data_IF_511503047184
#
_entry.id   IF_511503047184
#
_cell.length_a   1.000
_cell.length_b   1.000
_cell.length_c   1.000
_cell.angle_alpha   90.00
_cell.angle_beta   90.00
_cell.angle_gamma   90.00
#
_symmetry.space_group_name_H-M   'P 1'
#
loop_
_entity.id
_entity.type
_entity.pdbx_description
1 polymer ?
#
# COMPACT_ATOMS: atom_id res chain seq x y z
N UNK A 1 -11.29 15.02 6.28
CA UNK A 1 -10.37 15.50 5.30
C UNK A 1 -10.38 16.98 4.50
N UNK A 2 -9.87 17.72 4.24
CA UNK A 2 -10.50 19.25 3.82
C UNK A 2 -10.60 19.04 2.52
N UNK A 3 -11.89 19.33 2.14
CA UNK A 3 -12.38 19.96 1.07
C UNK A 3 -10.68 20.43 -0.13
N UNK A 4 -10.13 19.79 -0.75
CA UNK A 4 -9.27 21.07 -2.10
C UNK A 4 -10.61 21.86 -2.51
N UNK A 5 -9.51 23.01 -2.70
CA UNK A 5 -9.83 24.30 -3.68
C UNK A 5 -10.60 24.12 -4.99
N UNK A 6 -11.03 23.07 -5.15
CA UNK A 6 -12.03 22.52 -6.09
C UNK A 6 -12.85 22.18 -5.93
N UNK A 7 -13.37 21.94 -4.65
CA UNK A 7 -14.70 22.18 -4.54
C UNK A 7 -14.63 20.12 -4.39
N UNK A 8 -13.71 19.30 -4.63
CA UNK A 8 -13.21 17.64 -5.25
C UNK A 8 -13.08 17.29 -4.04
N UNK A 9 -13.55 16.39 -3.20
CA UNK A 9 -13.20 15.65 -2.31
C UNK A 9 -12.68 14.22 -2.45
N UNK A 10 -11.35 14.13 -1.95
CA UNK A 10 -11.10 12.25 -1.80
C UNK A 10 -12.02 11.72 -1.29
N UNK A 11 -12.32 10.66 -1.93
CA UNK A 11 -12.94 9.71 -0.96
C UNK A 11 -12.23 7.51 -1.50
N UNK A 12 -12.88 7.02 -0.48
CA UNK A 12 -12.50 5.48 -0.06
C UNK A 12 -12.87 4.76 0.23
N UNK A 13 -13.37 3.73 -0.09
CA UNK A 13 -13.95 2.49 0.13
C UNK A 13 -13.01 1.57 0.42
N UNK A 14 -12.76 0.42 1.31
CA UNK A 14 -12.65 -0.57 1.51
C UNK A 14 -13.89 -1.83 1.66
N UNK A 15 -13.61 -2.90 1.43
CA UNK A 15 -14.32 -3.98 1.50
C UNK A 15 -13.77 -4.91 1.74
N UNK A 16 -14.10 -5.93 2.75
CA UNK A 16 -13.83 -7.36 2.89
C UNK A 16 -14.33 -8.32 1.95
N UNK A 17 -14.20 -9.44 2.44
CA UNK A 17 -14.74 -10.97 1.79
C UNK A 17 -15.13 -11.20 -0.20
N UNK A 18 -14.04 -9.85 -0.66
CA UNK A 18 -13.80 -10.47 -2.39
C UNK A 18 -13.30 -11.56 -2.54
N UNK A 19 -13.85 -12.12 -3.91
CA UNK A 19 -12.86 -13.21 -4.19
C UNK A 19 -10.87 -13.11 -4.57
N UNK A 20 -10.53 -14.32 -4.04
CA UNK A 20 -8.76 -13.60 -3.82
C UNK A 20 -8.56 -13.73 -5.50
N UNK A 21 -9.34 -14.66 -6.67
CA UNK A 21 -8.93 -14.28 -7.87
C UNK A 21 -9.19 -13.03 -8.57
N UNK A 22 -9.92 -11.67 -7.95
CA UNK A 22 -10.07 -10.55 -8.80
C UNK A 22 -8.71 -9.91 -8.74
N UNK A 23 -7.92 -10.29 -9.19
CA UNK A 23 -6.99 -9.52 -9.88
C UNK A 23 -7.11 -8.88 -10.61
N UNK A 24 -6.69 -7.25 -9.75
CA UNK A 24 -6.28 -5.80 -10.43
C UNK A 24 -6.37 -5.57 -11.91
N UNK A 25 -5.73 -6.10 -12.25
CA UNK A 25 -5.40 -6.47 -13.57
C UNK A 25 -6.32 -6.92 -14.65
N UNK A 26 -7.36 -7.52 -14.50
CA UNK A 26 -8.24 -8.09 -14.77
C UNK A 26 -9.68 -7.28 -14.67
N UNK A 27 -10.03 -6.61 -13.62
CA UNK A 27 -10.87 -5.75 -13.35
C UNK A 27 -11.03 -4.33 -14.20
N UNK A 28 -12.27 -4.41 -14.60
CA UNK A 28 -12.37 -3.07 -15.51
C UNK A 28 -12.27 -2.13 -14.81
N UNK A 29 -11.45 -0.61 -15.30
CA UNK A 29 -11.00 0.55 -15.13
C UNK A 29 -12.12 0.89 -13.70
N UNK A 30 -11.43 1.57 -12.52
CA UNK A 30 -12.81 2.49 -11.44
C UNK A 30 -13.51 3.08 -12.29
N UNK A 31 -14.49 3.14 -12.35
CA UNK A 31 -15.55 4.16 -12.78
C UNK A 31 -16.13 4.98 -11.45
N UNK A 32 -16.82 5.92 -11.71
CA UNK A 32 -17.09 6.69 -10.66
C UNK A 32 -18.73 5.97 -9.94
N UNK A 33 -19.82 5.65 -11.11
CA UNK A 33 -20.96 4.74 -10.61
C UNK A 33 -20.26 3.28 -9.89
N UNK A 34 -19.40 2.60 -10.12
CA UNK A 34 -18.65 1.26 -9.16
C UNK A 34 -18.02 1.75 -8.37
N UNK A 35 -17.70 3.31 -7.72
CA UNK A 35 -17.24 4.03 -6.30
C UNK A 35 -18.51 4.37 -5.80
N UNK A 36 -19.78 4.51 -6.42
CA UNK A 36 -20.77 4.90 -5.70
C UNK A 36 -21.21 3.98 -5.37
N UNK A 37 -21.30 2.49 -5.69
CA UNK A 37 -22.13 1.40 -5.84
C UNK A 37 -21.28 0.68 -4.55
N UNK A 38 -19.27 1.06 -4.55
CA UNK A 38 -19.16 0.57 -3.49
C UNK A 38 -19.24 1.28 -1.95
N UNK A 39 -19.82 2.60 -2.24
CA UNK A 39 -19.75 3.73 -1.49
C UNK A 39 -21.26 2.95 -0.37
N UNK A 40 -22.51 2.80 -1.37
CA UNK A 40 -23.80 2.67 -1.09
C UNK A 40 -23.75 1.32 -0.20
N UNK A 41 -22.84 0.26 -0.28
CA UNK A 41 -22.64 -1.19 0.04
C UNK A 41 -21.82 -0.76 1.49
N UNK A 42 -21.12 -0.17 1.78
CA UNK A 42 -20.16 0.11 2.54
C UNK A 42 -20.93 1.29 3.94
N UNK A 43 -21.50 1.80 3.17
CA UNK A 43 -22.45 3.11 3.96
C UNK A 43 -23.75 2.99 4.70
N UNK A 44 -24.70 2.22 3.72
CA UNK A 44 -25.65 1.34 3.57
C UNK A 44 -27.03 2.31 3.18
N UNK A 45 -26.30 3.46 2.15
CA UNK A 45 -27.53 4.35 2.00
C UNK A 45 -26.74 5.24 0.95
N UNK A 46 -27.54 5.15 -0.32
CA UNK A 46 -27.33 5.50 -1.64
C UNK A 46 -26.73 6.99 -1.50
N UNK A 47 -25.40 7.13 -2.05
CA UNK A 47 -24.10 8.54 -2.40
C UNK A 47 -24.21 9.18 -3.27
N UNK A 48 -25.13 10.20 -3.78
CA UNK A 48 -24.73 11.43 -5.19
C UNK A 48 -23.16 10.92 -5.25
N UNK A 49 -22.79 10.87 -6.52
CA UNK A 49 -21.31 11.11 -7.33
C UNK A 49 -21.57 11.59 -7.93
N UNK A 50 -20.41 12.66 -8.29
CA UNK A 50 -20.19 13.24 -9.84
C UNK A 50 -18.72 13.28 -10.17
N UNK A 51 -18.17 12.92 -11.51
CA UNK A 51 -17.08 13.30 -11.29
C UNK A 51 -16.14 14.57 -11.23
N UNK A 52 -15.05 14.36 -10.34
CA UNK A 52 -14.31 15.84 -10.10
C UNK A 52 -14.38 17.15 -11.32
N UNK A 53 -14.77 18.48 -11.02
CA UNK A 53 -14.73 19.37 -12.13
C UNK A 53 -12.84 19.93 -11.85
N UNK A 54 -13.33 19.99 -13.44
CA UNK A 54 -11.79 20.38 -14.20
C UNK A 54 -11.09 19.32 -15.21
N UNK A 55 -10.83 19.76 -15.74
CA UNK A 55 -9.67 18.74 -16.80
C UNK A 55 -8.95 17.80 -16.09
N UNK A 56 -8.93 16.57 -17.06
CA UNK A 56 -8.75 15.26 -16.37
C UNK A 56 -7.23 15.43 -16.76
N UNK A 57 -6.43 14.18 -16.40
CA UNK A 57 -6.77 13.16 -15.73
C UNK A 57 -7.28 12.88 -14.36
N UNK A 58 -8.35 12.64 -13.99
CA UNK A 58 -8.73 12.24 -12.12
C UNK A 58 -8.03 11.19 -12.22
N UNK A 59 -7.46 10.98 -10.87
CA UNK A 59 -7.33 9.90 -10.39
C UNK A 59 -8.22 8.72 -9.77
N UNK A 60 -8.24 7.53 -10.62
CA UNK A 60 -8.93 6.69 -9.71
C UNK A 60 -7.67 5.44 -9.48
N UNK A 61 -8.44 4.82 -8.58
CA UNK A 61 -7.42 3.85 -7.72
C UNK A 61 -8.30 3.05 -7.35
N UNK A 62 -7.96 1.55 -7.77
CA UNK A 62 -7.95 0.08 -6.94
C UNK A 62 -7.24 -0.47 -6.83
N UNK A 63 -7.21 -1.11 -5.10
CA UNK A 63 -6.33 -2.06 -4.83
C UNK A 63 -6.84 -3.28 -4.16
N UNK A 64 -6.97 -4.47 -4.88
CA UNK A 64 -7.26 -5.74 -4.19
C UNK A 64 -6.22 -6.57 -3.88
N UNK A 65 -7.14 -7.39 -3.25
CA UNK A 65 -5.86 -8.63 -2.63
C UNK A 65 -5.00 -8.43 -1.54
N UNK A 66 -4.09 -9.37 -0.74
CA UNK A 66 -3.16 -9.39 0.38
C UNK A 66 -1.87 -9.50 -0.17
N UNK A 67 -1.77 -7.91 -0.74
CA UNK A 67 -0.26 -7.82 -1.33
C UNK A 67 0.46 -7.45 -0.12
N UNK A 68 0.75 -8.12 0.88
CA UNK A 68 2.16 -8.32 2.04
C UNK A 68 2.84 -9.43 1.57
N UNK A 69 4.59 -8.82 1.21
CA UNK A 69 5.38 -9.96 0.44
C UNK A 69 6.68 -9.27 0.97
N UNK A 70 7.78 -10.19 1.22
CA UNK A 70 9.14 -9.64 1.28
C UNK A 70 9.84 -10.39 0.85
N UNK A 71 11.04 -9.83 0.15
CA UNK A 71 11.83 -10.22 -1.24
C UNK A 71 12.96 -11.24 0.08
N UNK A 72 12.88 -12.34 -1.30
CA UNK A 72 13.71 -13.11 0.18
C UNK A 72 15.24 -12.85 -0.10
N UNK A 73 15.85 -11.80 -0.44
CA UNK A 73 16.97 -11.42 -0.52
C UNK A 73 16.95 -10.10 -1.05
N UNK A 74 17.58 -9.18 -0.01
CA UNK A 74 18.06 -7.11 -0.66
C UNK A 74 18.58 -7.48 -1.75
N UNK A 75 19.57 -8.25 -1.69
CA UNK A 75 21.51 -8.00 -2.53
C UNK A 75 21.90 -9.34 -3.13
N UNK A 76 22.03 -9.21 -4.41
CA UNK A 76 22.67 -10.18 -4.96
C UNK A 76 23.46 -9.77 -5.95
N UNK A 77 24.91 -9.82 -5.36
CA UNK A 77 26.03 -9.34 -6.23
C UNK A 77 26.03 -8.05 -5.90
N UNK A 78 25.83 -7.33 -7.43
CA UNK A 78 25.67 -5.57 -7.39
C UNK A 78 24.47 -4.80 -7.65
N UNK A 79 23.16 -5.98 -7.51
CA UNK A 79 21.84 -5.90 -7.61
C UNK A 79 21.37 -5.60 -6.14
N UNK A 80 20.42 -4.43 -5.75
CA UNK A 80 19.92 -4.12 -4.52
C UNK A 80 18.69 -4.13 -4.65
N UNK A 81 18.09 -4.11 -3.60
CA UNK A 81 16.65 -4.22 -3.64
C UNK A 81 16.22 -2.75 -2.58
N UNK A 82 15.26 -2.25 -2.46
CA UNK A 82 14.77 -1.39 -1.83
C UNK A 82 13.70 -0.63 -1.82
N UNK A 83 12.71 -0.43 -0.96
CA UNK A 83 11.11 0.25 -0.74
C UNK A 83 10.26 -0.73 -1.44
N UNK A 84 9.22 -0.47 -2.12
CA UNK A 84 8.23 -1.67 -2.45
C UNK A 84 8.90 -2.49 -3.38
N UNK A 85 10.26 -2.62 -3.78
CA UNK A 85 11.01 -3.59 -4.97
C UNK A 85 11.27 -4.69 -3.77
N UNK A 86 11.70 -4.16 -2.22
CA UNK A 86 11.88 -5.07 -1.42
C UNK A 86 11.26 -5.76 -0.71
N UNK A 87 9.99 -4.98 -0.39
CA UNK A 87 8.96 -4.99 0.25
C UNK A 87 7.41 -4.07 0.24
N UNK A 88 6.52 -4.94 -0.04
CA UNK A 88 4.92 -5.01 -0.01
C UNK A 88 4.36 -5.01 1.50
N UNK A 89 2.88 -4.11 1.67
CA UNK A 89 2.22 -4.69 3.29
C UNK A 89 1.34 -3.54 2.64
N UNK A 90 0.28 -4.21 3.41
CA UNK A 90 -1.08 -3.29 3.64
C UNK A 90 -0.80 -2.01 3.42
N UNK A 91 -1.19 -0.78 3.51
CA UNK A 91 -1.49 0.60 3.04
C UNK A 91 -2.13 1.52 4.59
N UNK A 92 -2.51 0.25 5.16
CA UNK A 92 -3.25 0.53 6.31
C UNK A 92 -1.97 1.54 7.32
N UNK A 93 -2.55 2.62 7.73
CA UNK A 93 -1.82 3.58 8.73
C UNK A 93 -0.57 4.10 7.76
N UNK A 94 -0.08 3.53 6.55
CA UNK A 94 0.44 4.28 5.78
C UNK A 94 2.28 4.46 6.16
N UNK A 95 2.41 3.36 6.21
CA UNK A 95 3.95 2.97 6.83
C UNK A 95 5.25 2.98 5.76
N UNK A 96 4.24 2.72 4.45
CA UNK A 96 5.54 2.06 2.99
C UNK A 96 6.38 2.92 2.48
N UNK A 97 6.16 4.12 2.57
CA UNK A 97 6.89 5.45 1.91
C UNK A 97 7.84 5.25 3.66
N UNK A 98 7.39 5.42 4.35
CA UNK A 98 8.34 5.78 5.66
C UNK A 98 9.74 4.89 5.66
N UNK A 99 9.35 3.33 5.41
CA UNK A 99 10.01 2.22 5.45
C UNK A 99 11.41 1.95 4.24
N UNK A 100 10.39 2.62 3.12
CA UNK A 100 11.42 2.67 1.89
C UNK A 100 12.43 3.73 2.30
N UNK A 101 12.09 4.97 2.79
CA UNK A 101 12.97 6.29 2.99
C UNK A 101 14.43 6.00 3.72
N UNK A 102 13.83 4.79 4.38
CA UNK A 102 14.80 4.78 5.25
C UNK A 102 15.70 3.25 5.08
N UNK A 103 15.87 2.65 4.10
CA UNK A 103 16.20 1.89 3.17
C UNK A 103 17.26 2.69 2.53
N UNK A 104 16.65 3.52 1.47
CA UNK A 104 17.32 4.25 1.01
C UNK A 104 18.21 5.52 1.46
N UNK A 105 18.01 5.61 2.49
CA UNK A 105 19.04 6.31 3.52
C UNK A 105 20.18 5.59 3.92
N UNK A 106 19.47 4.28 4.60
CA UNK A 106 20.73 3.07 5.07
C UNK A 106 21.51 2.78 3.95
N UNK A 107 21.10 2.89 2.34
CA UNK A 107 21.68 2.44 1.56
C UNK A 107 22.73 3.44 1.08
N UNK A 108 22.49 4.83 1.11
CA UNK A 108 23.32 5.53 0.23
C UNK A 108 24.45 5.64 0.72
N UNK A 109 25.04 5.47 2.22
CA UNK A 109 26.09 5.92 2.38
C UNK A 109 26.82 4.29 2.41
N UNK A 110 26.41 3.54 2.70
CA UNK A 110 26.84 1.83 2.37
C UNK A 110 27.58 2.02 0.84
N UNK A 111 26.40 2.75 -0.13
CA UNK A 111 26.80 2.44 -1.57
C UNK A 111 27.96 2.96 -1.50
N UNK A 112 28.20 4.38 -1.23
CA UNK A 112 29.15 5.19 -1.03
C UNK A 112 30.52 4.66 -0.83
N UNK A 113 30.51 4.37 0.13
CA UNK A 113 31.61 3.72 0.99
C UNK A 113 31.74 2.48 0.10
N UNK A 114 31.17 1.62 -0.68
CA UNK A 114 31.39 0.40 -1.27
C UNK A 114 31.78 0.63 -2.57
N UNK A 115 31.86 2.08 -3.26
CA UNK A 115 32.70 3.01 -4.35
C UNK A 115 33.88 2.92 -3.92
N UNK A 116 34.01 3.64 -2.91
CA UNK A 116 35.30 3.80 -1.94
C UNK A 116 36.29 2.81 -1.73
N UNK A 117 35.70 1.63 -2.04
CA UNK A 117 36.65 0.67 -1.22
C UNK A 117 36.37 -0.39 -0.25
N UNK A 118 35.19 0.52 0.49
CA UNK A 118 34.94 -0.86 1.18
C UNK A 118 33.32 -1.42 1.01
N UNK A 119 32.98 -2.69 -0.12
CA UNK A 119 32.15 -3.16 -0.34
C UNK A 119 31.82 -4.12 0.48
N UNK A 120 32.41 -4.39 1.65
CA UNK A 120 31.33 -5.31 2.71
C UNK A 120 30.63 -4.43 3.55
N UNK A 121 30.80 -3.31 3.51
CA UNK A 121 29.46 -2.24 4.12
C UNK A 121 28.02 -2.62 3.66
N UNK A 122 27.62 -3.40 2.58
CA UNK A 122 26.96 -3.67 1.91
C UNK A 122 26.64 -4.83 2.56
N UNK A 123 27.43 -5.82 3.25
CA UNK A 123 26.76 -6.95 3.70
C UNK A 123 26.01 -6.65 5.20
N UNK A 124 25.67 -5.52 5.31
CA UNK A 124 24.82 -5.65 6.61
C UNK A 124 23.72 -4.90 6.48
N UNK A 125 23.16 -4.69 5.41
CA UNK A 125 22.53 -4.10 4.58
C UNK A 125 21.03 -4.82 4.99
N UNK A 126 21.04 -6.03 4.01
CA UNK A 126 20.15 -6.78 4.64
C UNK A 126 19.34 -7.48 5.82
N UNK A 127 20.25 -7.76 6.51
CA UNK A 127 20.40 -7.98 8.43
C UNK A 127 19.81 -6.45 9.32
N UNK A 128 19.99 -5.54 8.78
CA UNK A 128 19.68 -4.36 9.25
C UNK A 128 18.32 -4.09 8.93
N UNK A 129 17.89 -4.23 7.74
CA UNK A 129 16.46 -3.27 6.88
C UNK A 129 15.43 -4.12 6.70
N UNK A 130 15.64 -5.79 6.65
CA UNK A 130 14.77 -7.24 6.59
C UNK A 130 13.96 -6.63 7.21
N UNK A 131 14.67 -6.74 8.97
CA UNK A 131 14.03 -6.89 10.35
C UNK A 131 12.78 -5.94 10.46
N UNK A 132 12.96 -4.73 10.01
CA UNK A 132 11.86 -3.98 9.96
C UNK A 132 10.94 -3.89 8.99
N UNK A 133 11.42 -4.23 7.99
CA UNK A 133 9.95 -4.23 7.06
C UNK A 133 9.15 -6.04 7.54
N UNK A 134 9.36 -6.73 8.21
CA UNK A 134 9.22 -7.74 8.93
C UNK A 134 8.21 -7.09 9.63
N UNK A 135 8.54 -5.95 10.74
CA UNK A 135 7.84 -5.27 11.60
C UNK A 135 6.66 -4.89 11.11
N UNK A 136 6.91 -3.92 10.36
CA UNK A 136 5.52 -3.50 9.34
C UNK A 136 4.76 -4.08 9.10
N UNK A 137 4.97 -5.39 7.86
CA UNK A 137 4.04 -6.04 7.68
C UNK A 137 2.91 -6.93 8.46
N UNK A 138 4.04 -7.41 9.73
CA UNK A 138 3.07 -7.75 10.74
C UNK A 138 2.37 -6.53 11.33
N UNK A 139 2.54 -5.58 12.12
CA UNK A 139 2.18 -4.38 12.10
C UNK A 139 0.27 -3.83 11.45
N UNK A 140 0.82 -3.50 10.11
CA UNK A 140 -0.30 -3.91 8.90
C UNK A 140 -0.99 -4.45 8.64
N UNK A 141 -0.24 -5.89 9.14
CA UNK A 141 -1.73 -7.05 9.21
C UNK A 141 -2.64 -7.20 10.30
N UNK A 142 -1.60 -6.27 11.22
CA UNK A 142 -2.27 -6.72 12.94
C UNK A 142 -3.85 -5.34 12.66
N UNK A 143 -3.25 -4.62 12.17
CA UNK A 143 -4.11 -3.38 11.96
C UNK A 143 -5.50 -3.32 11.07
N UNK A 144 -4.54 -4.53 9.58
CA UNK A 144 -5.82 -4.77 8.92
C UNK A 144 -7.59 -5.41 9.02
N UNK A 145 -6.87 -6.64 10.20
CA UNK A 145 -7.68 -7.65 11.19
C UNK A 145 -8.41 -6.29 11.56
N UNK A 146 -8.19 -5.72 12.37
CA UNK A 146 -8.69 -4.74 13.61
C UNK A 146 -9.82 -3.72 12.71
N UNK A 147 -9.25 -3.57 11.98
CA UNK A 147 -10.19 -3.00 10.75
C UNK A 147 -12.13 -3.56 10.03
N UNK A 148 -11.37 -5.16 10.16
CA UNK A 148 -11.97 -6.10 9.48
C UNK A 148 -13.35 -5.80 10.37
N UNK A 149 -14.54 -6.07 9.48
CA UNK A 149 -15.76 -6.13 10.01
C UNK A 149 -16.21 -7.23 10.82
N UNK A 150 -16.41 -7.14 12.16
CA UNK A 150 -16.85 -8.36 12.65
C UNK A 150 -17.67 -9.17 12.09
N UNK A 151 -17.43 -10.72 12.20
CA UNK A 151 -19.19 -11.70 11.99
C UNK A 151 -19.96 -11.39 12.90
N UNK A 152 -21.39 -11.37 12.29
CA UNK A 152 -22.03 -10.98 12.70
C UNK A 152 -22.52 -11.65 14.24
N UNK A 153 -22.01 -11.17 15.68
CA UNK A 153 -22.08 -12.16 16.28
C UNK A 153 -23.64 -11.84 16.56
N UNK A 154 -24.54 -11.56 16.36
CA UNK A 154 -25.90 -11.35 16.53
C UNK A 154 -26.77 -10.81 15.03
N UNK A 155 -27.22 -11.57 14.45
CA UNK A 155 -27.88 -11.58 13.22
C UNK A 155 -29.61 -11.46 13.95
N UNK A 156 -30.71 -10.74 13.24
CA UNK A 156 -31.36 -10.76 13.79
C UNK A 156 -31.98 -12.19 14.64
#
# INVERSE_FOLDING_TARGET
MLPRSSGAVLVSAMEWDEPEDSADSEAPPVSISGMAAAFERVVGAAVSMTAPPGPGPHQFRRWSGRNTRIAQTYRRGRVLLAGDAAHVHNAVGAPGLNVGLQDAACLAWRLAGAVHGAPALLDDYEPERRPAAERVATHTHAQTLSLAPGSPLFGP
#
